data_IF_535898904472
#
_entry.id   IF_535898904472
#
_cell.length_a   1.000
_cell.length_b   1.000
_cell.length_c   1.000
_cell.angle_alpha   90.00
_cell.angle_beta   90.00
_cell.angle_gamma   90.00
#
_symmetry.space_group_name_H-M   'P 1'
#
loop_
_entity.id
_entity.type
_entity.pdbx_description
1 polymer ?
#
# COMPACT_ATOMS: atom_id res chain seq x y z
N UNK A 1 -14.50 51.47 6.84
CA UNK A 1 -14.60 50.48 6.92
C UNK A 1 -13.24 49.31 7.56
N UNK A 2 -12.98 49.12 8.60
CA UNK A 2 -11.48 48.13 8.82
C UNK A 2 -12.06 46.74 8.60
N UNK A 3 -11.27 46.49 6.88
CA UNK A 3 -10.95 44.98 6.57
C UNK A 3 -10.52 44.57 7.37
N UNK A 4 -10.88 43.33 7.93
CA UNK A 4 -10.48 42.47 8.29
C UNK A 4 -9.29 41.72 6.94
N UNK A 5 -7.89 41.57 7.75
CA UNK A 5 -7.16 41.17 6.72
C UNK A 5 -7.88 39.66 6.59
N UNK A 6 -7.69 38.98 4.97
CA UNK A 6 -8.35 37.65 5.24
C UNK A 6 -7.69 36.53 5.79
N UNK A 7 -8.37 35.46 6.41
CA UNK A 7 -7.75 34.84 7.13
C UNK A 7 -6.95 33.77 6.04
N UNK A 8 -5.16 33.61 6.41
CA UNK A 8 -4.65 33.25 4.88
C UNK A 8 -4.90 31.46 4.94
N UNK A 9 -5.39 30.83 3.97
CA UNK A 9 -5.53 29.75 3.99
C UNK A 9 -4.66 28.78 3.88
N UNK A 10 -4.86 27.95 4.73
CA UNK A 10 -3.35 27.12 5.35
C UNK A 10 -3.50 25.55 4.52
N UNK A 11 -2.98 24.67 4.42
CA UNK A 11 -2.98 23.22 4.38
C UNK A 11 -3.15 22.51 5.41
N UNK A 12 -3.66 21.38 5.61
CA UNK A 12 -3.82 20.50 6.87
C UNK A 12 -2.42 20.38 7.45
N UNK A 13 -1.54 20.76 6.60
CA UNK A 13 0.23 20.64 7.10
C UNK A 13 0.90 21.99 7.44
N UNK A 14 0.08 23.01 7.62
CA UNK A 14 0.24 24.47 7.88
C UNK A 14 0.86 25.80 6.93
N UNK A 15 1.12 24.97 5.20
CA UNK A 15 1.68 25.55 4.41
C UNK A 15 0.46 26.79 4.10
N UNK A 16 1.01 28.10 3.90
CA UNK A 16 -0.25 29.04 3.82
C UNK A 16 -0.11 28.82 1.57
N UNK A 17 -1.90 28.85 1.72
CA UNK A 17 -2.56 28.59 0.10
C UNK A 17 -2.46 30.29 -0.61
N UNK A 18 -1.66 30.56 -1.69
CA UNK A 18 -2.54 32.20 -1.97
C UNK A 18 -3.41 31.47 -2.66
N UNK A 19 -3.97 33.05 -3.04
CA UNK A 19 -5.08 32.79 -3.91
C UNK A 19 -4.75 32.77 -5.16
N UNK A 20 -3.87 33.26 -5.74
CA UNK A 20 -3.39 32.81 -7.00
C UNK A 20 -2.04 32.85 -7.38
N UNK A 21 -1.53 31.99 -7.59
CA UNK A 21 -0.01 31.50 -8.17
C UNK A 21 0.68 32.03 -9.27
N UNK A 22 1.59 32.65 -9.37
CA UNK A 22 1.80 33.17 -11.01
C UNK A 22 3.09 33.25 -10.74
N UNK A 23 4.11 33.65 -12.37
CA UNK A 23 5.48 33.58 -12.19
C UNK A 23 6.21 33.89 -10.90
N UNK A 24 5.76 34.86 -10.34
CA UNK A 24 6.38 35.32 -8.93
C UNK A 24 6.64 34.62 -8.12
N UNK A 25 5.73 33.71 -8.00
CA UNK A 25 5.83 32.54 -6.59
C UNK A 25 6.96 31.82 -6.86
N UNK A 26 7.62 31.67 -8.39
CA UNK A 26 8.72 30.68 -9.01
C UNK A 26 9.86 31.99 -8.00
N UNK A 27 9.94 32.89 -7.59
CA UNK A 27 11.32 33.94 -7.25
C UNK A 27 12.33 33.10 -6.63
N UNK A 28 13.74 32.45 -7.35
CA UNK A 28 14.46 32.09 -6.54
C UNK A 28 14.64 30.57 -6.76
N UNK A 29 13.78 30.09 -7.66
CA UNK A 29 13.71 28.85 -7.96
C UNK A 29 14.42 28.49 -9.05
N UNK A 30 14.97 27.02 -9.04
CA UNK A 30 15.90 26.79 -10.04
C UNK A 30 15.17 25.37 -10.33
N UNK A 31 14.43 25.34 -11.50
CA UNK A 31 14.13 24.01 -12.22
C UNK A 31 14.56 23.26 -12.42
N UNK A 32 15.90 23.28 -13.07
CA UNK A 32 17.64 22.31 -13.56
C UNK A 32 17.19 21.83 -11.92
N UNK A 33 17.40 21.99 -10.45
CA UNK A 33 18.15 21.49 -9.25
C UNK A 33 16.90 20.82 -8.93
N UNK A 34 15.82 21.42 -8.98
CA UNK A 34 14.73 21.00 -8.35
C UNK A 34 13.51 20.00 -9.12
N UNK A 35 14.07 20.28 -10.39
CA UNK A 35 12.76 19.13 -10.83
C UNK A 35 13.78 17.76 -11.44
N UNK A 36 14.79 18.86 -12.10
CA UNK A 36 15.40 17.52 -13.15
C UNK A 36 14.67 16.89 -14.12
N UNK A 37 15.37 15.64 -14.51
CA UNK A 37 14.75 14.71 -15.45
C UNK A 37 14.02 13.16 -14.73
N UNK A 38 13.14 12.81 -15.37
CA UNK A 38 12.74 11.30 -14.62
C UNK A 38 13.82 10.16 -14.77
N UNK A 39 13.87 9.93 -13.49
CA UNK A 39 14.83 8.58 -13.65
C UNK A 39 16.29 8.95 -13.03
N UNK A 40 16.19 10.46 -12.74
CA UNK A 40 17.48 10.92 -12.14
C UNK A 40 17.26 11.93 -11.29
N UNK A 41 18.32 11.75 -10.50
CA UNK A 41 18.27 12.48 -9.20
C UNK A 41 17.99 14.32 -9.28
N UNK A 42 17.01 14.80 -8.39
CA UNK A 42 16.16 14.20 -7.33
C UNK A 42 15.10 13.89 -7.44
N UNK A 43 14.73 13.02 -8.90
CA UNK A 43 13.68 11.89 -8.76
C UNK A 43 12.19 12.72 -8.82
N UNK A 44 12.31 14.23 -8.98
CA UNK A 44 10.62 15.12 -9.03
C UNK A 44 9.97 14.33 -9.89
N UNK A 45 10.43 14.14 -11.03
CA UNK A 45 9.41 14.10 -11.98
C UNK A 45 9.46 12.14 -12.31
N UNK A 46 9.73 11.25 -11.28
CA UNK A 46 9.07 10.43 -10.89
C UNK A 46 11.13 9.75 -10.98
N UNK A 47 11.28 8.25 -10.62
CA UNK A 47 12.04 7.00 -10.41
C UNK A 47 12.47 6.36 -11.56
N UNK A 48 12.02 6.51 -12.78
CA UNK A 48 11.81 6.26 -13.98
C UNK A 48 11.57 6.86 -15.35
N UNK A 49 13.06 6.52 -15.78
CA UNK A 49 13.11 7.65 -16.87
C UNK A 49 11.65 7.32 -17.90
N UNK A 50 11.14 6.42 -18.57
CA UNK A 50 9.38 6.03 -19.05
C UNK A 50 8.28 6.06 -18.47
N UNK A 51 8.34 5.85 -16.84
CA UNK A 51 7.29 6.26 -16.30
C UNK A 51 6.10 4.98 -16.47
N UNK A 52 4.95 5.10 -16.69
CA UNK A 52 4.00 4.67 -16.81
C UNK A 52 3.67 4.52 -18.65
N UNK A 53 4.98 5.21 -19.48
CA UNK A 53 4.61 4.67 -20.93
C UNK A 53 5.71 3.40 -21.06
N UNK A 54 6.36 2.85 -20.44
CA UNK A 54 6.97 1.92 -20.31
C UNK A 54 6.45 0.91 -19.08
N UNK A 55 5.99 1.30 -18.14
CA UNK A 55 4.99 0.34 -17.45
C UNK A 55 4.10 0.66 -16.21
N UNK A 56 2.77 0.93 -16.68
CA UNK A 56 1.79 1.16 -15.72
C UNK A 56 2.15 0.62 -14.34
N UNK A 57 1.74 1.91 -13.46
CA UNK A 57 1.37 1.10 -11.87
C UNK A 57 1.14 -0.47 -11.61
N UNK A 58 1.26 -0.65 -10.32
CA UNK A 58 0.61 -2.18 -9.66
C UNK A 58 -0.55 -1.89 -9.38
N UNK A 59 -1.72 -2.26 -10.18
CA UNK A 59 -2.94 -2.57 -9.60
C UNK A 59 -2.83 -3.46 -7.85
N UNK A 60 -2.95 -2.97 -6.95
CA UNK A 60 -2.48 -4.04 -5.86
C UNK A 60 -3.83 -4.12 -4.81
N UNK A 61 -4.61 -4.65 -4.76
CA UNK A 61 -5.88 -4.70 -3.87
C UNK A 61 -5.72 -5.26 -2.91
N UNK A 62 -5.54 -4.57 -1.42
CA UNK A 62 -5.98 -5.33 -0.09
C UNK A 62 -6.63 -6.03 0.40
N UNK A 63 -6.09 -7.41 0.31
CA UNK A 63 -7.04 -8.37 0.79
C UNK A 63 -7.25 -9.30 1.75
N UNK A 64 -8.30 -9.59 2.88
CA UNK A 64 -7.81 -11.09 3.22
C UNK A 64 -8.93 -11.01 4.36
N UNK A 65 -9.49 -12.14 4.53
CA UNK A 65 -10.74 -12.09 5.43
C UNK A 65 -11.12 -13.85 5.43
N UNK A 66 -11.29 -13.92 7.04
CA UNK A 66 -11.73 -15.47 7.06
C UNK A 66 -10.69 -16.33 7.01
N UNK A 67 -11.06 -17.57 6.39
CA UNK A 67 -9.86 -18.51 6.09
C UNK A 67 -9.02 -18.45 5.44
N UNK A 68 -7.75 -18.84 5.01
CA UNK A 68 -6.97 -18.94 4.22
C UNK A 68 -7.64 -19.61 2.47
N UNK A 69 -8.39 -20.46 2.75
CA UNK A 69 -9.44 -20.86 1.45
C UNK A 69 -10.29 -19.80 1.11
N UNK A 70 -10.91 -19.06 1.91
CA UNK A 70 -11.73 -18.01 1.30
C UNK A 70 -11.16 -16.93 0.55
N UNK A 71 -9.86 -16.43 1.35
CA UNK A 71 -8.81 -15.69 0.52
C UNK A 71 -8.54 -15.96 -0.53
N UNK A 72 -7.83 -17.29 -0.47
CA UNK A 72 -7.23 -17.36 -1.88
C UNK A 72 -8.20 -17.72 -3.04
N UNK A 73 -9.94 -17.80 -2.98
CA UNK A 73 -10.89 -17.72 -3.66
C UNK A 73 -10.99 -16.13 -4.49
N UNK A 74 -10.91 -15.04 -3.20
CA UNK A 74 -10.87 -13.45 -3.40
C UNK A 74 -9.46 -13.48 -4.36
N UNK A 75 -8.50 -13.89 -3.72
CA UNK A 75 -7.33 -13.73 -4.85
C UNK A 75 -7.56 -14.11 -6.23
N UNK A 76 -7.99 -15.14 -6.40
CA UNK A 76 -8.30 -15.59 -7.91
C UNK A 76 -9.33 -14.82 -8.53
N UNK A 77 -10.18 -14.14 -8.18
CA UNK A 77 -11.56 -13.24 -8.83
C UNK A 77 -10.71 -12.08 -8.82
N UNK A 78 -9.84 -11.53 -8.29
CA UNK A 78 -9.37 -10.35 -8.22
C UNK A 78 -8.18 -10.31 -9.10
N UNK A 79 -7.55 -11.86 -9.12
CA UNK A 79 -6.36 -12.10 -10.59
C UNK A 79 -7.73 -11.88 -12.09
N UNK A 80 -8.22 -12.60 -11.92
CA UNK A 80 -9.83 -12.67 -13.18
C UNK A 80 -9.93 -11.33 -13.39
N UNK A 81 -10.20 -10.41 -12.45
CA UNK A 81 -10.61 -9.15 -12.94
C UNK A 81 -9.53 -8.49 -13.33
N UNK A 82 -8.43 -8.25 -13.96
CA UNK A 82 -7.04 -7.39 -13.89
C UNK A 82 -6.06 -6.94 -12.94
N UNK A 83 -6.16 -7.52 -11.37
CA UNK A 83 -5.23 -7.15 -10.71
C UNK A 83 -4.06 -8.22 -10.77
N UNK A 84 -2.97 -6.89 -10.38
CA UNK A 84 -1.20 -7.58 -11.70
C UNK A 84 -0.41 -7.68 -10.28
N UNK A 85 -0.59 -7.63 -8.87
CA UNK A 85 -0.14 -7.66 -7.99
C UNK A 85 -0.77 -8.29 -6.67
N UNK A 86 -0.75 -8.89 -5.28
CA UNK A 86 -1.82 -9.32 -4.62
C UNK A 86 -1.03 -8.52 -3.12
N UNK A 87 -1.86 -8.36 -2.02
CA UNK A 87 -1.48 -7.69 -0.72
C UNK A 87 -2.66 -8.13 0.06
N UNK A 88 -1.45 -8.98 1.08
CA UNK A 88 -2.04 -10.16 2.01
C UNK A 88 -2.80 -9.16 3.32
N UNK A 89 -4.19 -9.08 3.78
CA UNK A 89 -4.49 -8.78 4.79
C UNK A 89 -3.96 -9.98 5.88
N UNK A 90 -3.63 -9.77 6.89
CA UNK A 90 -3.89 -10.89 8.55
C UNK A 90 -4.33 -10.63 9.71
N UNK A 91 -5.44 -11.18 10.09
CA UNK A 91 -6.44 -11.19 11.09
C UNK A 91 -5.18 -10.38 12.65
N UNK A 92 -5.46 -10.00 13.04
CA UNK A 92 -5.09 -9.72 14.96
C UNK A 92 -3.96 -10.71 15.16
N UNK A 93 -4.60 -12.20 15.39
CA UNK A 93 -3.61 -13.02 16.37
C UNK A 93 -2.58 -13.44 15.24
N UNK A 94 -2.48 -13.34 13.90
CA UNK A 94 -1.27 -14.02 13.41
C UNK A 94 -0.50 -12.72 13.30
N UNK A 95 -1.04 -11.44 13.44
CA UNK A 95 -0.13 -10.20 13.61
C UNK A 95 0.40 -9.59 15.00
N UNK A 96 0.25 -10.64 15.86
CA UNK A 96 0.38 -10.67 17.22
C UNK A 96 1.45 -11.64 17.65
N UNK A 97 1.73 -13.13 16.54
CA UNK A 97 1.75 -13.83 16.89
C UNK A 97 1.32 -14.86 17.69
N UNK A 98 0.24 -15.42 17.52
CA UNK A 98 -0.85 -15.89 18.53
C UNK A 98 -1.46 -16.77 17.50
N UNK A 99 -1.73 -17.94 17.99
CA UNK A 99 -2.44 -19.15 17.19
C UNK A 99 -3.62 -18.78 17.23
N UNK A 100 -4.12 -19.49 16.40
CA UNK A 100 -6.14 -19.14 16.36
C UNK A 100 -6.87 -19.98 17.35
N UNK A 101 -6.23 -20.85 18.24
CA UNK A 101 -6.77 -21.77 19.50
C UNK A 101 -6.14 -21.10 20.83
N UNK A 102 -5.67 -20.14 20.42
CA UNK A 102 -5.03 -19.43 21.86
C UNK A 102 -6.13 -19.07 22.33
N UNK A 103 -6.46 -18.57 24.16
CA UNK A 103 -7.59 -18.06 24.94
C UNK A 103 -7.68 -16.42 24.20
N UNK A 104 -6.80 -15.96 23.92
CA UNK A 104 -6.07 -14.49 23.50
C UNK A 104 -7.45 -14.28 21.96
N UNK A 105 -6.73 -14.95 21.32
CA UNK A 105 -7.61 -15.13 20.22
C UNK A 105 -8.87 -14.59 19.97
N UNK A 106 -9.79 -15.74 20.41
CA UNK A 106 -11.38 -15.60 20.31
C UNK A 106 -11.56 -14.62 20.36
N UNK A 107 -12.32 -14.94 19.01
CA UNK A 107 -13.32 -13.38 18.59
C UNK A 107 -12.92 -12.91 17.32
N UNK A 108 -11.10 -12.88 17.11
CA UNK A 108 -10.26 -12.13 16.18
C UNK A 108 -9.98 -12.58 15.22
N UNK A 109 -9.82 -14.40 14.84
CA UNK A 109 -9.60 -15.48 14.48
C UNK A 109 -10.19 -14.74 12.86
N UNK A 110 -9.65 -14.88 11.75
CA UNK A 110 -10.18 -14.48 10.66
C UNK A 110 -10.63 -12.65 10.63
N UNK A 111 -11.02 -12.30 11.09
CA UNK A 111 -12.59 -11.27 11.48
C UNK A 111 -11.65 -9.74 10.56
N UNK A 112 -10.88 -9.52 10.67
CA UNK A 112 -9.96 -8.25 9.96
C UNK A 112 -9.12 -8.46 8.70
N UNK A 113 -8.87 -9.94 8.82
CA UNK A 113 -7.93 -10.95 7.76
C UNK A 113 -7.95 -12.01 7.73
N UNK A 114 -7.01 -12.92 6.79
CA UNK A 114 -6.69 -13.98 7.09
C UNK A 114 -5.98 -14.64 7.84
N UNK A 115 -6.80 -15.38 8.65
CA UNK A 115 -5.84 -16.48 9.80
C UNK A 115 -4.81 -17.70 9.27
N UNK A 116 -3.24 -16.90 9.65
CA UNK A 116 -2.39 -18.40 9.46
C UNK A 116 -1.92 -18.52 10.72
N UNK A 117 -2.12 -19.48 11.21
CA UNK A 117 -1.36 -20.68 12.10
C UNK A 117 -0.11 -21.46 11.80
N UNK A 118 0.17 -21.66 10.46
CA UNK A 118 1.03 -22.63 9.95
C UNK A 118 1.43 -22.71 8.45
N UNK A 119 2.22 -23.53 7.88
CA UNK A 119 2.89 -23.54 6.61
C UNK A 119 1.63 -24.28 5.92
N UNK A 120 0.39 -24.60 6.67
CA UNK A 120 -0.51 -25.48 5.70
C UNK A 120 -1.42 -24.37 5.08
N UNK A 121 -1.81 -23.55 6.01
CA UNK A 121 -2.53 -22.12 6.01
C UNK A 121 -1.78 -21.25 4.70
N UNK A 122 -0.38 -21.18 4.48
CA UNK A 122 -0.03 -19.90 3.33
C UNK A 122 0.15 -21.10 2.30
N UNK A 123 0.54 -22.44 2.48
CA UNK A 123 -0.12 -23.12 1.05
C UNK A 123 -1.68 -23.07 0.21
N UNK A 124 -2.37 -23.21 1.45
CA UNK A 124 -3.99 -23.08 1.51
C UNK A 124 -4.44 -21.93 0.85
N UNK A 125 -3.59 -20.52 1.51
CA UNK A 125 -3.63 -19.13 1.01
C UNK A 125 -3.35 -18.83 -0.73
N UNK A 126 -2.42 -19.27 -0.99
CA UNK A 126 -1.57 -19.41 -2.38
C UNK A 126 -1.76 -20.50 -3.60
N UNK A 127 -2.81 -21.75 -2.87
CA UNK A 127 -2.99 -22.33 -3.69
C UNK A 127 -3.38 -22.19 -5.45
N UNK A 128 -2.51 -22.43 -6.24
CA UNK A 128 -3.45 -22.23 -7.21
C UNK A 128 -2.74 -20.93 -8.30
N UNK A 129 -2.10 -20.38 -7.55
CA UNK A 129 -1.59 -18.86 -7.69
C UNK A 129 0.22 -18.90 -8.12
N UNK A 130 0.31 -18.75 -9.42
CA UNK A 130 1.60 -18.68 -10.14
C UNK A 130 2.61 -17.46 -9.56
N UNK A 131 3.22 -17.73 -8.03
CA UNK A 131 4.36 -17.38 -7.03
C UNK A 131 5.19 -16.75 -8.09
N UNK A 132 5.73 -17.15 -9.11
CA UNK A 132 6.64 -16.71 -9.71
C UNK A 132 6.58 -15.70 -11.02
N UNK A 133 5.18 -14.99 -11.49
CA UNK A 133 4.51 -13.92 -11.57
C UNK A 133 3.86 -13.21 -11.27
N UNK A 134 3.15 -13.93 -10.17
CA UNK A 134 2.61 -12.70 -9.44
C UNK A 134 3.25 -11.88 -7.87
N UNK A 135 3.50 -10.23 -8.56
CA UNK A 135 4.19 -10.46 -7.47
C UNK A 135 2.99 -9.96 -5.85
N UNK A 136 3.98 -10.58 -4.62
CA UNK A 136 2.91 -10.58 -3.34
C UNK A 136 3.39 -9.74 -2.30
N UNK A 137 2.59 -8.92 -1.71
CA UNK A 137 3.02 -8.21 -0.71
C UNK A 137 2.39 -8.67 0.40
N UNK A 138 2.71 -8.76 1.56
CA UNK A 138 2.03 -8.96 2.99
C UNK A 138 2.35 -8.03 3.89
N UNK A 139 1.04 -7.55 4.28
CA UNK A 139 1.29 -5.99 5.11
C UNK A 139 1.04 -6.48 6.86
N UNK A 140 2.37 -7.13 7.24
CA UNK A 140 2.95 -7.53 8.41
C UNK A 140 4.16 -7.10 9.30
N UNK A 141 3.90 -7.07 10.68
CA UNK A 141 5.40 -6.57 11.07
C UNK A 141 5.66 -7.49 12.26
N UNK A 142 5.59 -7.60 13.06
CA UNK A 142 6.55 -8.45 14.18
C UNK A 142 6.41 -9.64 13.90
N UNK A 143 5.69 -10.46 13.60
CA UNK A 143 5.37 -11.83 12.59
C UNK A 143 6.28 -12.02 11.55
N UNK A 144 6.75 -10.75 10.85
CA UNK A 144 7.26 -11.32 9.51
C UNK A 144 8.03 -12.35 9.52
N UNK A 145 9.38 -12.39 10.05
CA UNK A 145 10.02 -13.33 9.73
C UNK A 145 9.96 -15.02 9.91
N UNK A 146 8.97 -14.94 10.70
CA UNK A 146 7.90 -16.36 10.56
C UNK A 146 6.93 -16.99 9.41
N UNK A 147 6.52 -15.76 8.53
CA UNK A 147 5.73 -16.04 6.96
C UNK A 147 6.58 -15.74 6.28
N UNK A 148 7.76 -15.28 6.01
CA UNK A 148 8.74 -14.43 4.98
C UNK A 148 9.44 -15.13 4.21
N UNK A 149 9.82 -16.38 5.59
CA UNK A 149 11.25 -17.19 5.24
C UNK A 149 11.18 -18.94 4.62
#
# INVERSE_FOLDING_TARGET
MSGKEPDVLRSTSGIPIQAVYDESALAGWDAAAQIGEPGEYPYTRGPYRSMYRGRRWTMRQYAGFGSAAATNARFKGLLEAGQTGLSVAFDLPTQMGIDSDHALARGEVGKVGVAIDSIEDMRALFAGIPLGSVSTSMTINATAPMLLL
#
